data_IF_481315309857
#
_entry.id   IF_481315309857
#
_cell.length_a   1.000
_cell.length_b   1.000
_cell.length_c   1.000
_cell.angle_alpha   90.00
_cell.angle_beta   90.00
_cell.angle_gamma   90.00
#
_symmetry.space_group_name_H-M   'P 1'
#
loop_
_entity.id
_entity.type
_entity.pdbx_description
1 polymer ?
#
# COMPACT_ATOMS: atom_id res chain seq x y z
N UNK A 1 5.88 4.26 -21.39
CA UNK A 1 5.80 5.73 -21.40
C UNK A 1 5.18 5.30 -22.94
N UNK A 2 4.52 4.17 -23.71
CA UNK A 2 3.48 4.49 -24.35
C UNK A 2 1.90 4.31 -23.81
N UNK A 3 2.20 3.56 -22.56
CA UNK A 3 0.79 3.87 -21.88
C UNK A 3 0.46 5.00 -21.14
N UNK A 4 1.49 5.74 -20.56
CA UNK A 4 0.81 7.31 -20.44
C UNK A 4 0.14 8.38 -21.37
N UNK A 5 0.77 8.32 -22.66
CA UNK A 5 0.08 8.87 -23.68
C UNK A 5 -1.29 8.40 -24.31
N UNK A 6 -1.51 7.39 -23.55
CA UNK A 6 -2.90 6.73 -23.83
C UNK A 6 -3.60 7.02 -22.95
N UNK A 7 -3.24 7.21 -21.64
CA UNK A 7 -3.87 7.78 -20.68
C UNK A 7 -3.99 9.16 -20.75
N UNK A 8 -3.12 9.82 -20.85
CA UNK A 8 -3.23 11.34 -21.05
C UNK A 8 -4.38 12.12 -22.75
N UNK A 9 -4.10 10.97 -23.81
CA UNK A 9 -4.98 11.09 -24.69
C UNK A 9 -6.87 10.68 -24.29
N UNK A 10 -7.03 9.85 -23.31
CA UNK A 10 -8.23 8.99 -22.42
C UNK A 10 -9.11 10.48 -21.53
N UNK A 11 -7.91 11.10 -20.97
CA UNK A 11 -8.00 12.34 -19.99
C UNK A 11 -8.61 13.32 -20.87
N UNK A 12 -8.03 13.68 -22.51
CA UNK A 12 -8.92 14.65 -23.11
C UNK A 12 -10.47 14.23 -23.26
N UNK A 13 -10.34 12.62 -23.78
CA UNK A 13 -11.19 12.63 -24.09
C UNK A 13 -12.61 12.12 -23.36
N UNK A 14 -12.21 12.22 -21.44
CA UNK A 14 -13.14 12.12 -20.57
C UNK A 14 -13.59 13.62 -20.50
N UNK A 15 -12.44 14.38 -20.81
CA UNK A 15 -12.76 15.88 -19.77
C UNK A 15 -13.66 16.72 -20.97
N UNK A 16 -13.24 16.73 -21.63
CA UNK A 16 -13.80 17.19 -22.70
C UNK A 16 -15.24 16.83 -23.81
N UNK A 17 -15.58 15.50 -23.17
CA UNK A 17 -16.90 14.50 -23.77
C UNK A 17 -16.98 14.55 -25.19
N UNK A 18 -15.92 14.03 -25.65
CA UNK A 18 -15.83 14.32 -27.42
C UNK A 18 -16.90 14.43 -28.13
N UNK A 19 -18.00 13.69 -28.00
CA UNK A 19 -19.76 13.50 -28.32
C UNK A 19 -20.26 13.88 -28.36
N UNK A 20 -19.72 15.09 -26.94
CA UNK A 20 -21.22 16.14 -26.83
C UNK A 20 -20.23 17.79 -27.45
N UNK A 21 -19.24 17.85 -28.67
CA UNK A 21 -18.90 19.01 -28.97
C UNK A 21 -19.64 19.40 -29.83
N UNK A 22 -19.95 20.47 -29.64
CA UNK A 22 -21.00 20.89 -31.00
C UNK A 22 -20.71 22.41 -31.87
N UNK A 23 -19.55 23.14 -30.77
CA UNK A 23 -18.95 24.38 -31.17
C UNK A 23 -17.61 24.31 -31.77
N UNK A 24 -17.67 24.94 -32.79
CA UNK A 24 -15.86 24.90 -33.17
C UNK A 24 -14.49 25.73 -32.49
N UNK A 25 -15.14 26.13 -31.75
CA UNK A 25 -14.13 26.83 -30.52
C UNK A 25 -14.15 25.72 -29.37
N UNK A 26 -14.64 24.95 -29.21
CA UNK A 26 -13.92 23.85 -28.28
C UNK A 26 -13.51 22.31 -29.21
N UNK A 27 -13.60 22.57 -30.24
CA UNK A 27 -12.88 21.44 -31.21
C UNK A 27 -11.60 22.27 -31.36
N UNK A 28 -11.39 23.47 -31.81
CA UNK A 28 -10.09 24.15 -31.92
C UNK A 28 -9.38 23.75 -30.09
N UNK A 29 -10.09 23.91 -29.20
CA UNK A 29 -8.86 23.58 -28.17
C UNK A 29 -8.60 22.32 -27.60
N UNK A 30 -9.88 21.26 -27.80
CA UNK A 30 -9.02 19.78 -27.77
C UNK A 30 -8.32 19.73 -28.91
N UNK A 31 -7.68 20.47 -30.21
CA UNK A 31 -6.93 20.03 -31.41
C UNK A 31 -5.26 20.70 -30.34
N UNK A 32 -5.64 21.68 -29.64
CA UNK A 32 -4.51 22.49 -29.14
C UNK A 32 -4.27 21.50 -28.34
N UNK A 33 -4.80 20.80 -27.06
CA UNK A 33 -4.66 20.06 -26.06
C UNK A 33 -3.72 18.45 -26.94
N UNK A 34 -4.40 18.11 -27.66
CA UNK A 34 -3.94 16.88 -28.30
C UNK A 34 -2.62 17.24 -28.91
N UNK A 35 -2.22 18.19 -29.56
CA UNK A 35 -1.30 18.64 -30.20
C UNK A 35 0.11 18.95 -29.11
N UNK A 36 -0.45 19.63 -27.78
CA UNK A 36 0.67 19.57 -27.04
C UNK A 36 1.06 18.08 -26.66
N UNK A 37 0.24 17.64 -25.98
CA UNK A 37 0.82 15.89 -25.79
C UNK A 37 1.80 15.28 -26.42
N UNK A 38 1.18 15.35 -28.15
CA UNK A 38 1.98 14.92 -29.51
C UNK A 38 3.14 15.77 -29.48
N UNK A 39 3.35 17.04 -29.07
CA UNK A 39 4.39 17.78 -29.15
C UNK A 39 5.67 17.27 -27.48
N UNK A 40 5.26 17.24 -26.84
CA UNK A 40 6.13 16.42 -25.42
C UNK A 40 6.91 14.69 -26.02
N UNK A 41 5.35 13.86 -26.57
CA UNK A 41 6.42 12.98 -26.98
C UNK A 41 7.55 12.74 -27.91
N UNK A 42 7.53 13.89 -28.97
CA UNK A 42 8.57 14.37 -30.06
C UNK A 42 9.76 15.08 -28.99
N UNK A 43 9.66 15.70 -28.26
CA UNK A 43 10.77 16.10 -27.45
C UNK A 43 11.64 15.18 -26.47
N UNK A 44 10.52 14.13 -26.04
CA UNK A 44 11.03 13.06 -25.60
C UNK A 44 11.88 12.20 -26.20
N UNK A 45 11.47 11.90 -27.21
CA UNK A 45 12.06 11.18 -28.46
C UNK A 45 13.60 11.41 -28.93
N UNK A 46 13.51 12.79 -29.23
CA UNK A 46 14.45 13.51 -29.51
C UNK A 46 15.37 13.22 -28.00
N UNK A 47 15.24 13.81 -27.01
CA UNK A 47 16.15 13.54 -25.86
C UNK A 47 16.84 11.91 -25.74
N UNK A 48 15.77 10.91 -25.90
CA UNK A 48 16.29 9.79 -25.62
C UNK A 48 17.10 9.65 -27.26
N UNK A 49 16.89 9.35 -28.24
CA UNK A 49 17.71 9.74 -29.12
C UNK A 49 19.05 10.26 -28.95
N UNK A 50 19.18 11.83 -27.98
CA UNK A 50 20.45 11.91 -27.60
C UNK A 50 21.27 11.11 -27.23
N UNK A 51 20.07 10.86 -25.76
CA UNK A 51 20.95 9.61 -24.90
C UNK A 51 21.50 8.61 -25.57
N UNK A 52 20.63 8.26 -26.56
CA UNK A 52 21.51 6.67 -27.15
C UNK A 52 22.35 6.94 -27.85
N UNK A 53 22.38 8.49 -28.30
CA UNK A 53 23.66 8.44 -29.25
C UNK A 53 25.42 8.89 -28.60
N UNK A 54 24.90 9.14 -27.61
CA UNK A 54 25.72 9.50 -26.49
C UNK A 54 26.42 8.17 -25.71
N UNK A 55 25.54 7.31 -25.35
CA UNK A 55 25.77 5.97 -24.91
C UNK A 55 26.64 5.40 -26.27
N UNK A 56 26.63 5.60 -27.39
CA UNK A 56 26.94 4.62 -28.66
C UNK A 56 28.31 5.06 -28.77
N UNK A 57 28.35 6.14 -28.78
CA UNK A 57 29.58 7.06 -28.96
C UNK A 57 30.21 6.77 -28.01
N UNK A 58 30.17 6.77 -26.65
CA UNK A 58 31.08 6.77 -25.69
C UNK A 58 31.56 5.15 -25.48
N UNK A 59 30.88 4.49 -25.54
CA UNK A 59 31.27 2.82 -25.42
C UNK A 59 31.81 2.61 -26.93
N UNK A 60 31.93 2.76 -28.22
CA UNK A 60 32.15 2.64 -29.60
C UNK A 60 33.42 3.16 -29.23
N UNK A 61 33.55 4.42 -29.02
CA UNK A 61 34.79 5.26 -29.05
C UNK A 61 35.90 4.52 -28.32
N UNK A 62 35.95 3.84 -27.43
CA UNK A 62 36.75 2.92 -26.61
C UNK A 62 36.93 1.45 -26.60
N UNK A 63 36.15 0.55 -27.93
CA UNK A 63 36.26 -0.61 -27.76
C UNK A 63 36.63 -0.85 -29.30
N UNK A 64 37.23 -2.09 -30.01
CA UNK A 64 37.94 -2.44 -31.41
C UNK A 64 36.60 -2.61 -32.27
N UNK A 65 36.84 -1.80 -33.64
CA UNK A 65 36.06 -1.46 -34.49
C UNK A 65 34.86 -2.86 -34.90
N UNK A 66 35.47 -3.82 -34.37
CA UNK A 66 34.62 -5.19 -34.86
C UNK A 66 33.88 -5.72 -33.62
N UNK A 67 34.34 -5.07 -32.70
CA UNK A 67 33.04 -5.52 -31.03
C UNK A 67 32.30 -4.18 -31.60
N UNK A 68 32.61 -2.80 -31.94
CA UNK A 68 31.61 -1.49 -31.68
C UNK A 68 30.49 -1.84 -32.55
N UNK A 69 30.90 -2.71 -34.00
CA UNK A 69 30.09 -3.02 -35.09
C UNK A 69 28.99 -4.10 -34.38
N UNK A 70 29.27 -5.03 -33.44
CA UNK A 70 28.66 -6.35 -33.02
C UNK A 70 27.76 -5.34 -31.92
N UNK A 71 28.27 -4.52 -31.17
CA UNK A 71 27.28 -4.06 -29.99
C UNK A 71 26.11 -2.96 -30.92
N UNK A 72 26.17 -2.20 -31.91
CA UNK A 72 25.68 -1.73 -32.86
C UNK A 72 24.42 -2.44 -33.06
N UNK A 73 25.04 -3.37 -33.68
CA UNK A 73 24.28 -4.62 -34.17
C UNK A 73 23.03 -5.68 -32.82
N UNK A 74 23.76 -5.82 -31.50
CA UNK A 74 22.87 -5.70 -30.91
C UNK A 74 21.82 -4.97 -30.10
N UNK A 75 22.13 -3.47 -30.29
CA UNK A 75 21.26 -2.43 -30.45
C UNK A 75 20.27 -2.12 -30.88
N UNK A 76 20.35 -1.98 -32.25
CA UNK A 76 19.90 -1.95 -33.10
C UNK A 76 18.66 -3.40 -33.88
N UNK A 77 19.09 -4.23 -33.32
CA UNK A 77 17.98 -5.60 -32.88
C UNK A 77 17.25 -5.73 -31.78
N UNK A 78 17.73 -4.50 -30.96
CA UNK A 78 16.91 -4.29 -29.80
C UNK A 78 17.26 -5.58 -28.21
N UNK A 79 17.96 -6.06 -29.03
CA UNK A 79 18.86 -7.32 -27.68
C UNK A 79 18.96 -6.50 -26.47
N UNK A 80 19.78 -5.66 -26.27
CA UNK A 80 20.23 -4.49 -25.26
C UNK A 80 19.01 -4.43 -24.40
N UNK A 81 17.62 -3.96 -25.03
CA UNK A 81 16.85 -3.27 -24.74
C UNK A 81 16.35 -4.49 -23.69
N UNK A 82 16.30 -5.68 -24.38
CA UNK A 82 15.39 -6.66 -24.00
C UNK A 82 16.01 -7.31 -22.94
N UNK A 83 17.37 -7.37 -22.98
CA UNK A 83 18.67 -7.60 -21.45
C UNK A 83 17.76 -6.64 -20.26
N UNK A 84 17.95 -5.54 -20.75
CA UNK A 84 17.91 -4.57 -19.70
C UNK A 84 16.54 -3.85 -18.96
N UNK A 85 15.38 -4.15 -19.45
CA UNK A 85 13.90 -4.94 -19.19
C UNK A 85 13.84 -6.12 -18.89
N UNK A 86 14.22 -7.04 -19.12
CA UNK A 86 14.31 -8.96 -18.25
C UNK A 86 14.88 -8.21 -17.20
N UNK A 87 15.99 -7.49 -16.69
CA UNK A 87 16.55 -7.47 -15.71
C UNK A 87 15.92 -6.58 -14.43
N UNK A 88 15.36 -5.72 -14.96
CA UNK A 88 14.19 -4.55 -14.58
C UNK A 88 13.28 -5.00 -13.51
N UNK A 89 12.97 -5.81 -14.62
CA UNK A 89 11.68 -7.28 -14.05
C UNK A 89 12.16 -7.90 -12.98
N UNK A 90 12.95 -8.55 -13.30
CA UNK A 90 13.55 -9.63 -12.16
C UNK A 90 14.02 -8.74 -11.15
N UNK A 91 14.46 -7.41 -10.77
CA UNK A 91 15.17 -6.55 -9.81
C UNK A 91 13.35 -6.44 -9.34
N UNK A 92 12.65 -6.11 -10.05
CA UNK A 92 10.96 -5.79 -9.29
C UNK A 92 10.50 -6.74 -8.85
N UNK A 93 10.47 -7.81 -9.21
CA UNK A 93 10.17 -9.41 -8.94
C UNK A 93 10.78 -9.26 -7.64
N UNK A 94 12.23 -9.59 -7.24
CA UNK A 94 12.59 -9.76 -5.79
C UNK A 94 12.42 -8.58 -5.06
N UNK A 95 12.38 -7.50 -4.94
CA UNK A 95 11.52 -6.25 -4.36
C UNK A 95 10.44 -6.40 -3.98
N UNK A 96 9.52 -7.00 -4.96
CA UNK A 96 8.23 -7.57 -4.47
C UNK A 96 7.97 -8.34 -3.30
N UNK A 97 9.00 -9.27 -3.72
CA UNK A 97 8.67 -10.57 -2.87
C UNK A 97 9.50 -10.02 -1.52
N UNK A 98 10.24 -9.57 -1.04
CA UNK A 98 11.08 -8.51 0.37
C UNK A 98 9.80 -7.87 0.41
N UNK A 99 8.74 -7.33 -0.45
CA UNK A 99 7.91 -6.63 0.75
C UNK A 99 6.61 -7.40 1.08
N UNK A 100 6.45 -8.58 0.46
CA UNK A 100 5.19 -9.16 1.13
C UNK A 100 6.63 -10.63 2.09
N UNK A 101 7.12 -10.81 2.18
CA UNK A 101 8.18 -10.68 3.25
C UNK A 101 7.87 -10.82 4.85
N UNK A 102 8.22 -8.51 4.19
CA UNK A 102 8.06 -7.80 5.42
C UNK A 102 6.93 -7.32 6.04
N UNK A 103 5.93 -7.72 5.19
CA UNK A 103 4.26 -7.83 5.25
C UNK A 103 3.94 -8.98 6.57
N UNK A 104 4.83 -10.21 5.91
CA UNK A 104 3.87 -11.37 7.00
C UNK A 104 5.01 -11.37 7.99
N UNK A 105 6.03 -10.62 8.19
CA UNK A 105 6.29 -10.37 9.83
C UNK A 105 5.52 -9.30 10.38
N UNK A 106 5.21 -8.07 9.93
CA UNK A 106 4.86 -7.38 10.84
C UNK A 106 3.14 -8.05 10.86
N UNK A 107 2.64 -8.70 10.51
CA UNK A 107 1.14 -9.07 10.59
C UNK A 107 1.49 -10.25 12.05
N UNK A 108 2.50 -11.09 12.10
CA UNK A 108 2.57 -12.14 12.87
C UNK A 108 3.08 -11.05 14.38
N UNK A 109 3.91 -10.08 13.70
CA UNK A 109 4.24 -8.89 15.20
C UNK A 109 3.04 -8.96 15.63
N UNK A 110 2.19 -8.54 14.81
CA UNK A 110 0.88 -7.86 15.08
C UNK A 110 -0.06 -8.69 16.14
N UNK A 111 0.33 -9.99 15.55
CA UNK A 111 -0.60 -10.59 16.29
C UNK A 111 -0.16 -11.51 17.62
N UNK A 112 0.89 -11.37 17.24
CA UNK A 112 1.92 -11.71 18.94
C UNK A 112 1.08 -11.00 20.12
N UNK A 113 1.52 -9.43 19.36
CA UNK A 113 1.45 -8.41 20.05
C UNK A 113 -0.38 -8.12 20.68
N UNK A 114 -1.20 -8.82 19.64
CA UNK A 114 -2.65 -8.43 20.10
C UNK A 114 -2.96 -9.79 21.20
N UNK A 115 -2.04 -11.05 21.20
CA UNK A 115 -2.10 -12.18 21.68
C UNK A 115 -1.93 -11.70 22.97
N UNK A 116 -0.90 -10.98 23.25
CA UNK A 116 -0.22 -10.33 24.66
C UNK A 116 -0.98 -9.80 25.30
N UNK A 117 -1.77 -8.79 24.56
CA UNK A 117 -2.39 -7.41 25.22
C UNK A 117 -4.06 -8.54 25.82
N UNK A 118 -4.03 -9.35 24.85
CA UNK A 118 -5.59 -9.92 25.51
C UNK A 118 -5.41 -10.87 26.37
N UNK A 119 -3.72 -11.23 26.86
CA UNK A 119 -3.24 -12.36 28.20
C UNK A 119 -3.52 -11.15 28.81
N UNK A 120 -3.27 -10.20 29.21
CA UNK A 120 -2.97 -8.94 30.41
C UNK A 120 -4.52 -8.81 30.20
N UNK A 121 -5.26 -8.18 29.76
CA UNK A 121 -6.61 -7.98 29.53
C UNK A 121 -7.47 -9.03 30.47
N UNK A 122 -7.28 -10.41 30.42
CA UNK A 122 -7.52 -11.26 30.43
C UNK A 122 -7.02 -11.63 32.52
N UNK A 123 -6.05 -11.31 32.59
CA UNK A 123 -5.15 -11.00 33.52
C UNK A 123 -6.01 -9.54 34.47
N UNK A 124 -6.30 -8.84 33.82
CA UNK A 124 -6.66 -7.37 34.07
C UNK A 124 -8.07 -7.41 34.21
N UNK A 125 -8.58 -8.80 33.94
CA UNK A 125 -10.21 -8.63 34.73
C UNK A 125 -9.38 -8.70 36.53
N UNK A 126 -10.00 -6.89 37.05
CA UNK A 126 -9.60 -6.58 38.18
C UNK A 126 -11.09 -7.02 38.91
N UNK A 127 -10.43 -8.75 39.51
CA UNK A 127 -11.53 -9.83 39.85
C UNK A 127 -11.05 -9.09 41.40
N UNK A 128 -11.66 -7.46 42.15
CA UNK A 128 -11.75 -7.79 43.60
C UNK A 128 -11.86 -8.97 44.28
N UNK A 129 -10.91 -9.02 44.75
CA UNK A 129 -11.12 -10.36 45.74
C UNK A 129 -12.20 -10.58 46.79
N UNK A 130 -12.29 -9.55 47.29
CA UNK A 130 -13.27 -8.60 48.24
C UNK A 130 -14.46 -8.33 47.27
N UNK A 131 -15.70 -8.18 48.11
CA UNK A 131 -16.93 -8.27 48.26
C UNK A 131 -16.63 -6.07 48.54
N UNK A 132 -17.50 -5.83 46.96
CA UNK A 132 -17.63 -4.62 47.66
C UNK A 132 -17.94 -3.74 48.39
N UNK A 133 -18.72 -4.53 48.57
CA UNK A 133 -20.32 -4.25 49.73
C UNK A 133 -19.59 -4.36 51.37
N UNK A 134 -18.48 -5.56 51.91
CA UNK A 134 -18.29 -6.07 53.19
C UNK A 134 -16.67 -5.60 53.25
N UNK A 135 -15.86 -5.59 52.16
CA UNK A 135 -14.57 -5.64 52.13
C UNK A 135 -14.30 -6.83 52.61
N UNK A 136 -14.72 -7.98 52.77
CA UNK A 136 -13.94 -9.63 53.14
C UNK A 136 -13.77 -9.97 51.92
N UNK A 137 -12.34 -10.70 52.15
CA UNK A 137 -11.90 -11.49 51.03
C UNK A 137 -12.84 -13.08 50.54
N UNK A 138 -12.51 -14.22 50.00
CA UNK A 138 -13.49 -15.28 49.40
C UNK A 138 -13.31 -16.02 50.13
N UNK A 139 -14.48 -16.21 51.04
CA UNK A 139 -14.82 -17.67 51.73
C UNK A 139 -16.06 -18.46 51.01
N UNK A 140 -17.22 -17.20 50.45
CA UNK A 140 -17.88 -17.87 49.61
C UNK A 140 -18.57 -17.80 48.93
N UNK A 141 -19.17 -18.67 47.28
CA UNK A 141 -19.58 -17.98 46.36
C UNK A 141 -19.85 -16.29 46.15
N UNK A 142 -19.22 -15.71 45.53
CA UNK A 142 -19.07 -14.19 44.47
C UNK A 142 -19.51 -14.09 43.45
N UNK A 143 -20.55 -13.57 43.38
CA UNK A 143 -21.10 -13.20 41.58
C UNK A 143 -19.81 -12.19 41.39
N UNK A 144 -19.12 -12.11 40.09
CA UNK A 144 -18.40 -11.46 39.42
C UNK A 144 -19.27 -10.76 38.18
N UNK A 145 -19.48 -9.33 38.39
CA UNK A 145 -20.04 -8.49 37.17
C UNK A 145 -19.05 -8.28 36.22
N UNK A 146 -19.32 -8.44 34.70
CA UNK A 146 -18.51 -7.77 33.65
C UNK A 146 -17.74 -6.35 34.07
N UNK A 147 -17.89 -5.61 35.44
CA UNK A 147 -17.11 -4.18 35.42
C UNK A 147 -15.95 -4.95 36.13
N UNK A 148 -15.99 -5.92 36.51
CA UNK A 148 -14.89 -6.58 37.53
C UNK A 148 -15.21 -6.50 39.07
N UNK A 149 -15.94 -5.79 39.56
CA UNK A 149 -16.55 -5.16 40.98
C UNK A 149 -17.29 -7.09 40.99
N UNK A 150 -16.78 -7.63 42.82
CA UNK A 150 -17.54 -8.68 43.31
C UNK A 150 -18.39 -8.18 44.47
N UNK A 151 -19.54 -9.55 44.39
CA UNK A 151 -20.42 -9.30 45.54
C UNK A 151 -20.48 -10.72 45.72
N UNK A 152 -20.55 -10.69 47.36
CA UNK A 152 -21.28 -11.98 48.34
C UNK A 152 -22.74 -12.18 48.03
N UNK A 153 -23.31 -13.60 47.52
CA UNK A 153 -24.45 -14.03 47.13
C UNK A 153 -25.58 -13.26 47.89
N UNK A 154 -25.22 -13.09 49.24
CA UNK A 154 -26.07 -12.49 50.31
C UNK A 154 -25.72 -10.85 50.61
N UNK A 155 -24.56 -10.48 49.83
CA UNK A 155 -24.67 -8.82 50.16
C UNK A 155 -25.20 -8.28 49.14
N UNK A 156 -25.49 -8.77 47.56
CA UNK A 156 -25.99 -8.53 46.62
C UNK A 156 -27.32 -8.93 46.49
N UNK A 157 -28.63 -7.84 46.86
CA UNK A 157 -30.20 -8.30 46.76
C UNK A 157 -30.30 -8.18 45.30
N UNK A 158 -30.30 -9.65 45.17
CA UNK A 158 -30.68 -9.64 43.63
C UNK A 158 -31.32 -8.92 42.30
N UNK A 159 -30.10 -7.93 42.11
CA UNK A 159 -30.38 -6.69 41.28
C UNK A 159 -30.23 -7.00 39.72
N UNK A 160 -29.56 -7.73 39.51
CA UNK A 160 -29.01 -8.09 38.15
C UNK A 160 -27.47 -7.09 38.22
N UNK A 161 -27.31 -5.68 38.62
CA UNK A 161 -26.75 -4.53 38.07
C UNK A 161 -25.79 -4.57 39.32
N UNK A 162 -24.32 -3.98 38.64
CA UNK A 162 -23.59 -3.76 40.11
C UNK A 162 -23.74 -2.10 40.60
N UNK A 163 -23.38 -2.27 41.71
CA UNK A 163 -23.85 -1.16 42.30
C UNK A 163 -23.62 -0.33 42.31
N UNK A 164 -21.96 -0.52 42.04
CA UNK A 164 -21.08 0.52 42.03
C UNK A 164 -20.83 1.74 40.79
N UNK A 165 -21.06 0.97 39.25
CA UNK A 165 -21.13 1.44 38.12
C UNK A 165 -22.52 1.07 37.07
N UNK A 166 -23.65 0.52 37.70
CA UNK A 166 -24.58 -0.07 36.93
C UNK A 166 -24.70 -0.55 36.13
N UNK A 167 -23.71 -1.31 35.63
CA UNK A 167 -23.60 -2.20 34.70
C UNK A 167 -24.13 -3.97 34.90
N UNK A 168 -24.99 -4.21 33.77
CA UNK A 168 -25.79 -5.94 34.24
C UNK A 168 -24.36 -6.82 34.32
N UNK A 169 -24.86 -7.80 35.00
CA UNK A 169 -24.68 -9.18 34.99
C UNK A 169 -24.99 -9.97 33.22
N UNK A 170 -23.96 -10.48 32.78
CA UNK A 170 -24.08 -10.89 31.89
C UNK A 170 -23.93 -12.57 32.01
#
# INVERSE_FOLDING_TARGET
MYEGIMEDLKEVSETFRLRDITRNEECVEVMKRCNEIMKRRNECYEEYKKVYREIVEIEISNIPIKEGIEFCCKITEGVLLRKVLSDLIKQSQSKLTMYKTLQMISNEQLNQTIQQHNKELKKGIITTKECVVCHKEKDELINVFGCGHSYHSTCLKSSGICLECNHLMK
#
